data_IF_950000060171
#
_entry.id   IF_950000060171
#
_cell.length_a   1.000
_cell.length_b   1.000
_cell.length_c   1.000
_cell.angle_alpha   90.00
_cell.angle_beta   90.00
_cell.angle_gamma   90.00
#
_symmetry.space_group_name_H-M   'P 1'
#
loop_
_entity.id
_entity.type
_entity.pdbx_description
1 polymer ?
#
# COMPACT_ATOMS: atom_id res chain seq x y z
N UNK A 1 34.84 2.98 -14.14
CA UNK A 1 35.26 2.43 -13.00
C UNK A 1 34.25 2.32 -11.65
N UNK A 2 33.09 3.37 -11.18
CA UNK A 2 32.85 2.99 -9.91
C UNK A 2 31.54 1.30 -9.75
N UNK A 3 31.63 0.86 -11.19
CA UNK A 3 31.47 -0.24 -11.49
C UNK A 3 32.13 -1.42 -11.50
N UNK A 4 33.51 -1.27 -11.20
CA UNK A 4 34.31 -2.13 -10.94
C UNK A 4 34.30 -1.66 -9.34
N UNK A 5 34.65 -1.12 -8.80
CA UNK A 5 35.00 -0.68 -7.30
C UNK A 5 33.60 -1.54 -6.57
N UNK A 6 32.43 -1.17 -7.31
CA UNK A 6 31.50 -1.84 -6.25
C UNK A 6 31.03 -3.64 -6.62
N UNK A 7 31.83 -4.19 -7.57
CA UNK A 7 32.07 -5.45 -7.76
C UNK A 7 32.97 -6.18 -6.66
N UNK A 8 34.26 -5.05 -6.89
CA UNK A 8 35.28 -5.49 -6.00
C UNK A 8 34.61 -5.35 -4.43
N UNK A 9 34.13 -4.42 -3.80
CA UNK A 9 33.08 -4.32 -2.91
C UNK A 9 32.32 -5.13 -2.67
N UNK A 10 31.70 -5.75 -3.33
CA UNK A 10 30.54 -7.08 -3.14
C UNK A 10 31.29 -8.69 -2.67
N UNK A 11 32.26 -8.29 -3.77
CA UNK A 11 33.64 -9.56 -3.60
C UNK A 11 33.89 -9.62 -2.34
N UNK A 12 34.51 -8.63 -1.55
CA UNK A 12 35.05 -8.51 -0.40
C UNK A 12 33.74 -8.52 0.88
N UNK A 13 33.01 -8.29 0.92
CA UNK A 13 31.99 -8.03 1.52
C UNK A 13 31.25 -10.07 1.74
N UNK A 14 31.44 -10.10 1.06
CA UNK A 14 31.10 -11.67 0.71
C UNK A 14 32.04 -12.64 1.83
N UNK A 15 33.69 -12.33 1.63
CA UNK A 15 34.74 -13.14 1.96
C UNK A 15 34.54 -12.44 3.09
N UNK A 16 34.23 -11.10 3.65
CA UNK A 16 34.00 -11.22 4.89
C UNK A 16 33.31 -11.77 5.75
N UNK A 17 31.86 -12.22 5.39
CA UNK A 17 30.77 -12.98 5.73
C UNK A 17 31.01 -14.12 5.96
N UNK A 18 31.74 -14.68 4.50
CA UNK A 18 32.39 -16.24 4.91
C UNK A 18 31.46 -17.39 4.77
N UNK A 19 31.24 -18.06 6.06
CA UNK A 19 29.75 -19.33 6.05
C UNK A 19 29.23 -18.69 7.39
N UNK A 20 29.65 -17.03 7.98
CA UNK A 20 29.26 -16.70 9.11
C UNK A 20 27.82 -16.06 8.28
N UNK A 21 26.60 -16.51 9.24
CA UNK A 21 25.01 -15.75 9.29
C UNK A 21 24.79 -13.94 9.48
N UNK A 22 25.71 -13.88 10.08
CA UNK A 22 26.00 -12.30 10.10
C UNK A 22 27.28 -12.07 9.50
N UNK A 23 27.64 -10.67 9.81
CA UNK A 23 29.13 -10.12 10.36
C UNK A 23 29.67 -9.82 11.32
N UNK A 24 29.07 -10.19 12.46
CA UNK A 24 30.27 -10.28 13.87
C UNK A 24 29.24 -11.62 14.03
N UNK A 25 28.87 -12.93 13.21
CA UNK A 25 29.07 -14.29 13.96
C UNK A 25 26.98 -14.16 13.91
N UNK A 26 26.70 -14.98 14.88
CA UNK A 26 25.64 -15.57 14.97
C UNK A 26 24.19 -14.24 15.34
N UNK A 27 24.80 -13.34 15.64
CA UNK A 27 24.01 -12.18 16.31
C UNK A 27 23.96 -11.11 15.14
N UNK A 28 23.20 -10.41 14.88
CA UNK A 28 23.04 -9.38 13.76
C UNK A 28 23.50 -8.06 14.46
N UNK A 29 24.21 -7.59 13.87
CA UNK A 29 24.82 -6.01 14.41
C UNK A 29 24.81 -4.54 13.50
N UNK A 30 24.72 -3.35 13.84
CA UNK A 30 24.70 -2.31 13.06
C UNK A 30 24.99 -2.47 11.57
N UNK A 31 26.43 -2.93 11.63
CA UNK A 31 27.28 -3.33 10.70
C UNK A 31 25.85 -4.18 9.12
N UNK A 32 25.32 -5.45 10.04
CA UNK A 32 24.37 -6.12 9.14
C UNK A 32 23.14 -4.93 8.26
N UNK A 33 22.92 -4.04 8.91
CA UNK A 33 21.61 -3.17 9.01
C UNK A 33 21.77 -2.24 8.28
N UNK A 34 23.42 -1.90 8.09
CA UNK A 34 23.68 -1.01 6.91
C UNK A 34 24.06 -1.67 5.65
N UNK A 35 24.51 -3.05 5.56
CA UNK A 35 24.80 -3.62 4.24
C UNK A 35 23.52 -3.91 3.65
N UNK A 36 22.87 -4.94 4.47
CA UNK A 36 21.13 -4.87 4.35
C UNK A 36 20.65 -3.55 3.66
N UNK A 37 20.34 -2.49 3.93
CA UNK A 37 19.91 -1.12 3.24
C UNK A 37 20.21 -1.56 1.96
N UNK A 38 21.53 -1.39 1.81
CA UNK A 38 22.27 -1.33 0.31
C UNK A 38 21.77 -2.84 -0.25
N UNK A 39 22.00 -3.93 -0.01
CA UNK A 39 21.77 -4.83 -1.08
C UNK A 39 20.45 -5.25 -1.28
N UNK A 40 19.70 -5.07 -0.48
CA UNK A 40 17.93 -5.22 0.01
C UNK A 40 17.61 -4.79 -1.55
N UNK A 41 17.31 -3.33 -1.93
CA UNK A 41 17.02 -2.79 -3.07
C UNK A 41 17.73 -3.28 -4.45
N UNK A 42 18.99 -3.75 -4.14
CA UNK A 42 20.19 -3.83 -5.05
C UNK A 42 19.39 -5.05 -5.80
N UNK A 43 19.09 -6.18 -4.68
CA UNK A 43 18.68 -7.47 -5.31
C UNK A 43 17.36 -7.65 -6.01
N UNK A 44 16.46 -6.57 -5.21
CA UNK A 44 14.93 -6.38 -5.36
C UNK A 44 14.45 -5.60 -6.78
N UNK A 45 14.89 -4.48 -6.75
CA UNK A 45 14.77 -3.64 -7.90
C UNK A 45 15.26 -4.11 -9.28
N UNK A 46 14.27 -3.45 -10.36
CA UNK A 46 14.15 -3.50 -11.22
C UNK A 46 15.24 -2.40 -12.03
N UNK A 47 16.39 -2.78 -12.41
CA UNK A 47 17.56 -2.13 -12.89
C UNK A 47 17.63 -2.04 -14.56
N UNK A 48 18.06 -0.63 -15.03
CA UNK A 48 18.03 -0.78 -16.52
C UNK A 48 19.16 -1.59 -16.92
N UNK A 49 20.27 -1.84 -16.00
CA UNK A 49 20.93 -2.36 -16.30
C UNK A 49 21.64 -3.32 -15.18
N UNK A 50 21.44 -4.55 -15.81
CA UNK A 50 21.37 -5.91 -14.22
C UNK A 50 22.48 -6.31 -14.11
N UNK A 51 23.62 -5.53 -14.74
CA UNK A 51 25.18 -6.65 -14.45
C UNK A 51 25.78 -6.31 -12.88
N UNK A 52 25.61 -5.33 -12.15
CA UNK A 52 25.74 -5.49 -10.91
C UNK A 52 24.79 -6.60 -10.23
N UNK A 53 24.30 -6.18 -10.21
CA UNK A 53 22.60 -7.34 -9.71
C UNK A 53 22.81 -8.75 -9.98
N UNK A 54 23.57 -9.20 -11.24
CA UNK A 54 23.97 -10.62 -11.56
C UNK A 54 25.30 -10.75 -11.06
N UNK A 55 26.18 -9.83 -10.85
CA UNK A 55 27.42 -10.59 -9.72
C UNK A 55 26.88 -10.67 -8.51
N UNK A 56 26.05 -9.63 -8.12
CA UNK A 56 25.61 -10.11 -6.44
C UNK A 56 25.06 -11.28 -6.66
N UNK A 57 24.02 -11.46 -7.17
CA UNK A 57 23.22 -12.88 -7.44
C UNK A 57 24.10 -14.33 -7.01
N UNK A 58 25.54 -14.00 -8.31
CA UNK A 58 26.35 -15.17 -8.48
C UNK A 58 26.63 -15.48 -6.79
N UNK A 59 26.66 -14.17 -5.86
CA UNK A 59 27.18 -14.61 -4.66
C UNK A 59 26.16 -15.30 -3.50
N UNK A 60 26.03 -16.26 -3.18
CA UNK A 60 25.12 -17.12 -2.48
C UNK A 60 24.83 -16.86 -1.15
N UNK A 61 26.19 -16.66 -0.59
CA UNK A 61 26.24 -16.40 0.84
C UNK A 61 25.80 -14.53 0.76
N UNK A 62 25.63 -13.76 0.50
CA UNK A 62 25.02 -12.69 0.24
C UNK A 62 23.70 -12.61 0.22
N UNK A 63 23.47 -13.37 -1.06
CA UNK A 63 21.66 -13.56 -1.09
C UNK A 63 21.06 -14.55 0.15
N UNK A 64 21.68 -15.09 0.42
CA UNK A 64 20.88 -15.75 2.11
C UNK A 64 20.93 -14.86 3.06
N UNK A 65 22.25 -14.23 3.22
CA UNK A 65 22.55 -13.26 4.62
C UNK A 65 21.33 -12.61 4.29
N UNK A 66 20.38 -11.91 2.97
CA UNK A 66 20.06 -10.29 3.01
C UNK A 66 18.45 -11.82 3.43
N UNK A 67 18.51 -12.72 2.81
CA UNK A 67 17.11 -13.52 3.45
C UNK A 67 17.08 -13.45 4.58
N UNK A 68 18.09 -13.63 5.36
CA UNK A 68 18.18 -14.20 6.49
C UNK A 68 17.55 -13.38 7.69
N UNK A 69 18.23 -11.90 7.39
CA UNK A 69 17.54 -10.75 8.02
C UNK A 69 16.04 -10.39 7.79
N UNK A 70 15.65 -10.36 6.17
CA UNK A 70 14.39 -10.28 5.89
C UNK A 70 13.42 -11.09 6.61
N UNK A 71 13.72 -12.59 6.46
CA UNK A 71 13.13 -13.34 7.42
C UNK A 71 13.15 -13.22 9.30
N UNK A 72 13.95 -12.83 9.74
CA UNK A 72 14.36 -12.26 11.83
C UNK A 72 13.79 -11.30 11.85
N UNK A 73 13.50 -9.63 10.79
CA UNK A 73 13.38 -8.68 11.09
C UNK A 73 12.12 -8.07 10.34
N UNK A 74 11.65 -8.63 9.10
CA UNK A 74 10.58 -8.57 8.31
C UNK A 74 9.76 -9.73 8.22
N UNK A 75 9.40 -10.42 9.51
CA UNK A 75 8.70 -11.74 8.97
C UNK A 75 7.58 -11.37 7.89
N UNK A 76 6.95 -12.16 6.69
CA UNK A 76 5.55 -11.54 5.95
C UNK A 76 4.44 -12.37 6.83
N UNK A 77 3.80 -11.45 7.54
CA UNK A 77 2.74 -11.48 8.25
C UNK A 77 1.66 -11.56 7.46
N UNK A 78 1.27 -12.77 6.77
CA UNK A 78 -0.47 -12.46 5.78
C UNK A 78 0.22 -11.83 4.30
N UNK A 79 0.11 -12.68 3.25
CA UNK A 79 -0.21 -12.78 2.01
C UNK A 79 -1.00 -11.99 1.82
N UNK A 80 -0.14 -10.35 1.15
CA UNK A 80 -0.63 -9.84 -0.15
C UNK A 80 0.66 -9.46 -0.83
N UNK A 81 1.16 -10.18 -1.85
CA UNK A 81 2.05 -9.91 -2.98
C UNK A 81 1.86 -8.26 -3.27
N UNK A 82 2.94 -7.76 -3.03
CA UNK A 82 3.16 -6.73 -3.58
C UNK A 82 2.64 -6.65 -4.88
N UNK A 83 1.32 -5.93 -5.50
CA UNK A 83 0.89 -6.03 -7.05
C UNK A 83 2.07 -5.50 -7.72
N UNK A 84 2.56 -6.03 -9.21
CA UNK A 84 3.66 -5.34 -9.41
C UNK A 84 2.62 -3.64 -9.68
N UNK A 85 3.34 -2.72 -9.96
CA UNK A 85 2.76 -1.78 -10.25
C UNK A 85 1.89 -1.68 -11.91
N UNK A 86 0.86 -1.94 -11.99
CA UNK A 86 -0.24 -2.16 -12.77
C UNK A 86 -0.18 -0.85 -13.19
N UNK A 87 -0.19 0.04 -14.16
CA UNK A 87 -0.98 1.13 -15.02
C UNK A 87 -2.33 0.71 -14.29
N UNK A 88 -2.80 2.13 -14.03
CA UNK A 88 -4.13 2.43 -13.62
C UNK A 88 -5.43 1.65 -14.68
N UNK A 89 -6.27 1.09 -13.74
CA UNK A 89 -7.41 0.65 -14.40
C UNK A 89 -7.90 -0.65 -13.88
N UNK A 90 -8.71 -1.31 -13.22
CA UNK A 90 -9.82 -2.16 -12.90
C UNK A 90 -9.15 -3.24 -12.21
N UNK A 91 -10.40 -2.91 -10.66
CA UNK A 91 -11.01 -4.26 -9.70
C UNK A 91 -10.58 -5.43 -10.03
N UNK A 92 -9.49 -6.04 -9.17
CA UNK A 92 -10.07 -7.45 -8.42
C UNK A 92 -10.80 -8.24 -8.73
N UNK A 93 -10.04 -9.55 -9.47
CA UNK A 93 -10.71 -10.83 -9.52
C UNK A 93 -10.57 -11.53 -8.26
N UNK A 94 -11.17 -11.50 -7.20
CA UNK A 94 -11.14 -12.69 -5.79
C UNK A 94 -12.31 -12.20 -5.24
N UNK A 95 -13.42 -13.26 -5.70
CA UNK A 95 -15.05 -13.02 -5.39
C UNK A 95 -14.66 -13.91 -4.41
N UNK A 96 -14.55 -13.20 -2.54
CA UNK A 96 -14.91 -13.61 -1.64
C UNK A 96 -16.31 -13.57 -1.25
N UNK A 97 -17.12 -14.31 -1.42
CA UNK A 97 -18.29 -14.51 -0.96
C UNK A 97 -18.79 -12.83 0.15
N UNK A 98 -18.37 -13.17 1.08
CA UNK A 98 -18.59 -11.64 2.46
C UNK A 98 -18.26 -10.75 1.46
N UNK A 99 -17.45 -10.46 0.93
CA UNK A 99 -17.04 -8.96 0.54
C UNK A 99 -18.65 -8.15 0.17
N UNK A 100 -18.96 -9.13 -0.86
CA UNK A 100 -20.59 -8.33 -1.73
C UNK A 100 -21.41 -7.95 -0.41
N UNK A 101 -21.77 -8.69 0.72
CA UNK A 101 -22.57 -8.72 1.54
C UNK A 101 -22.32 -7.66 2.38
N UNK A 102 -21.13 -7.36 2.49
CA UNK A 102 -20.52 -6.08 3.34
C UNK A 102 -20.72 -4.73 2.60
N UNK A 103 -20.49 -4.36 1.38
CA UNK A 103 -20.67 -3.31 0.35
C UNK A 103 -22.74 -3.13 0.21
N UNK A 104 -23.09 -4.38 0.21
CA UNK A 104 -24.64 -4.33 -0.40
C UNK A 104 -25.06 -3.49 1.34
N UNK A 105 -24.39 -3.95 2.65
CA UNK A 105 -25.06 -3.81 3.61
C UNK A 105 -24.67 -2.36 4.12
N UNK A 106 -23.34 -1.72 3.66
CA UNK A 106 -23.16 -0.29 4.18
C UNK A 106 -23.61 0.46 2.83
N UNK A 107 -23.86 0.19 1.24
CA UNK A 107 -24.89 0.98 0.46
C UNK A 107 -26.51 1.32 0.83
N UNK A 108 -27.16 -0.38 1.69
CA UNK A 108 -28.50 -0.14 1.97
C UNK A 108 -28.51 0.51 3.57
N UNK A 109 -27.36 0.40 4.11
CA UNK A 109 -27.49 1.85 5.24
C UNK A 109 -27.64 3.03 4.94
N UNK A 110 -26.43 3.67 3.61
CA UNK A 110 -26.43 4.47 3.55
C UNK A 110 -27.56 4.90 2.99
N UNK A 111 -28.11 4.49 2.15
CA UNK A 111 -29.61 4.69 1.34
C UNK A 111 -30.44 5.47 2.24
N UNK A 112 -30.84 4.05 3.56
CA UNK A 112 -31.89 4.80 4.69
C UNK A 112 -31.78 5.93 5.63
N UNK A 113 -30.10 5.91 5.70
CA UNK A 113 -30.12 7.19 6.37
C UNK A 113 -30.14 8.40 5.47
N UNK A 114 -29.90 8.27 4.05
CA UNK A 114 -30.46 9.44 2.86
C UNK A 114 -31.67 9.68 3.27
N UNK A 115 -32.18 8.77 2.99
CA UNK A 115 -33.94 8.87 3.13
C UNK A 115 -34.72 9.28 4.40
N UNK A 116 -33.82 8.78 5.06
CA UNK A 116 -34.19 9.29 6.74
C UNK A 116 -33.99 10.52 7.15
N UNK A 117 -32.70 11.26 6.66
CA UNK A 117 -32.30 12.27 6.67
C UNK A 117 -33.04 13.26 5.67
N UNK A 118 -33.55 13.18 4.59
CA UNK A 118 -34.48 13.41 3.84
C UNK A 118 -35.83 13.90 4.16
N UNK A 119 -36.29 12.70 4.88
CA UNK A 119 -37.42 13.11 5.51
C UNK A 119 -37.54 13.71 7.04
N UNK A 120 -36.54 13.79 8.11
CA UNK A 120 -36.56 14.54 8.97
C UNK A 120 -36.36 16.06 8.48
N UNK A 121 -34.86 16.42 7.60
CA UNK A 121 -34.73 17.58 7.36
C UNK A 121 -36.03 17.98 6.45
N UNK A 122 -37.25 17.72 6.03
CA UNK A 122 -38.00 17.93 5.36
C UNK A 122 -37.77 18.52 3.90
N UNK A 123 -36.70 18.06 3.28
CA UNK A 123 -36.08 18.61 2.01
C UNK A 123 -37.08 17.26 1.07
N UNK A 124 -37.89 16.58 1.23
CA UNK A 124 -38.41 15.22 0.17
C UNK A 124 -40.27 15.98 0.97
N UNK A 125 -40.76 16.77 0.41
CA UNK A 125 -42.20 17.15 0.55
C UNK A 125 -43.08 16.28 -0.63
N UNK A 126 -43.99 15.30 0.15
CA UNK A 126 -44.76 14.13 -0.01
C UNK A 126 -45.93 14.88 -0.66
N UNK A 127 -45.92 15.70 -1.77
CA UNK A 127 -47.21 16.04 -2.08
C UNK A 127 -48.50 15.12 -2.94
N UNK A 128 -49.17 14.60 -1.82
CA UNK A 128 -50.43 13.31 -2.59
C UNK A 128 -50.99 14.58 -2.92
N UNK A 129 -51.40 14.21 -4.18
CA UNK A 129 -51.90 15.19 -5.21
C UNK A 129 -53.21 15.29 -4.75
N UNK A 130 -53.69 16.92 -4.26
CA UNK A 130 -55.31 17.35 -3.38
C UNK A 130 -55.72 18.72 -4.70
N UNK A 131 -56.88 18.61 -5.35
CA UNK A 131 -56.80 19.32 -6.45
C UNK A 131 -57.20 21.23 -5.81
N UNK A 132 -56.66 22.05 -6.41
CA UNK A 132 -57.05 23.67 -6.33
C UNK A 132 -56.87 24.68 -5.93
N UNK A 133 -56.53 25.66 -6.06
CA UNK A 133 -55.21 26.75 -6.68
C UNK A 133 -55.38 27.80 -5.79
N UNK A 134 -54.42 28.61 -5.30
CA UNK A 134 -54.29 30.06 -5.29
C UNK A 134 -52.96 30.72 -4.56
N UNK A 135 -52.28 31.80 -5.76
CA UNK A 135 -51.62 32.93 -4.74
C UNK A 135 -50.19 32.58 -4.08
N UNK A 136 -49.42 33.89 -5.31
CA UNK A 136 -48.62 34.35 -4.41
C UNK A 136 -46.72 34.05 -4.22
N UNK A 137 -45.79 34.05 -5.16
CA UNK A 137 -44.75 34.75 -4.66
C UNK A 137 -44.58 36.01 -4.02
N UNK A 138 -43.38 36.31 -3.65
CA UNK A 138 -41.78 36.22 -4.17
C UNK A 138 -41.16 36.56 -2.77
N UNK A 139 -39.47 36.01 -2.99
CA UNK A 139 -38.19 36.55 -2.59
C UNK A 139 -38.04 36.46 -1.58
N UNK A 140 -36.46 36.43 -1.09
CA UNK A 140 -35.33 36.82 -0.15
C UNK A 140 -34.60 35.64 0.50
N UNK A 141 -33.51 35.27 0.88
CA UNK A 141 -31.87 36.27 1.06
C UNK A 141 -32.41 36.15 2.50
N UNK A 142 -31.21 35.62 3.69
CA UNK A 142 -29.96 36.04 3.82
C UNK A 142 -28.79 34.96 4.95
N UNK A 143 -27.51 34.41 3.87
CA UNK A 143 -26.54 35.37 5.00
C UNK A 143 -26.75 35.06 6.43
N UNK A 144 -25.73 34.38 7.11
CA UNK A 144 -24.34 35.08 7.41
C UNK A 144 -23.71 33.32 8.31
N UNK A 145 -22.09 32.72 7.90
CA UNK A 145 -21.19 33.50 8.66
C UNK A 145 -21.39 33.55 10.35
N UNK A 146 -20.93 32.24 10.75
CA UNK A 146 -19.94 32.43 11.79
C UNK A 146 -18.84 31.03 12.05
N UNK A 147 -17.75 31.15 12.22
CA UNK A 147 -16.93 30.30 12.77
C UNK A 147 -16.75 30.07 14.76
N UNK A 148 -16.69 28.89 14.52
CA UNK A 148 -15.84 28.80 15.40
C UNK A 148 -15.49 26.72 15.58
#
# INVERSE_FOLDING_TARGET
QLYREARECLTLLSQRLGSQKFFFGDSPASLDAFVFSRLAPLLKAKLPNGKLQQHLKSLQNLCNYCTSILSLYFPWDGGKSCPPPHPAGSDEGEEDPHKRRKQLLSVLVGLVAMLGYAFLSGIVSIQRGGVGPAGRQPIAMEEEEEEE
#
